data_IF_718463702632
#
_entry.id   IF_718463702632
#
_cell.length_a   1.000
_cell.length_b   1.000
_cell.length_c   1.000
_cell.angle_alpha   90.00
_cell.angle_beta   90.00
_cell.angle_gamma   90.00
#
_symmetry.space_group_name_H-M   'P 1'
#
loop_
_entity.id
_entity.type
_entity.pdbx_description
1 polymer ?
#
# COMPACT_ATOMS: atom_id res chain seq x y z
N UNK A 1 4.47 0.57 -26.79
CA UNK A 1 4.87 1.84 -26.30
C UNK A 1 5.67 1.33 -25.32
N UNK A 2 6.92 1.70 -25.00
CA UNK A 2 7.32 1.73 -23.73
C UNK A 2 6.98 3.28 -22.79
N UNK A 3 6.28 2.40 -21.11
CA UNK A 3 5.63 3.13 -20.54
C UNK A 3 6.48 3.30 -19.10
N UNK A 4 6.69 4.95 -18.47
CA UNK A 4 7.46 5.02 -17.49
C UNK A 4 6.55 4.39 -16.26
N UNK A 5 5.72 3.95 -16.30
CA UNK A 5 5.51 3.21 -15.48
C UNK A 5 4.99 1.92 -15.52
N UNK A 6 5.54 0.49 -16.89
CA UNK A 6 5.34 -0.52 -16.40
C UNK A 6 7.44 -0.56 -15.87
N UNK A 7 8.18 0.06 -16.21
CA UNK A 7 9.53 0.28 -15.95
C UNK A 7 9.60 0.32 -14.53
N UNK A 8 8.98 1.56 -14.19
CA UNK A 8 9.04 1.83 -12.45
C UNK A 8 8.37 0.04 -11.55
N UNK A 9 7.37 -0.33 -11.99
CA UNK A 9 6.80 -1.33 -11.35
C UNK A 9 7.80 -2.23 -11.45
N UNK A 10 8.83 -2.67 -12.82
CA UNK A 10 9.89 -3.59 -12.60
C UNK A 10 11.28 -3.29 -12.14
N UNK A 11 11.48 -1.58 -11.23
CA UNK A 11 12.32 -1.31 -10.70
C UNK A 11 11.96 -1.02 -9.36
N UNK A 12 11.15 -2.05 -8.59
CA UNK A 12 10.71 -2.40 -7.39
C UNK A 12 11.75 -3.04 -6.53
N UNK A 13 12.55 -4.32 -7.54
CA UNK A 13 13.84 -4.65 -7.02
C UNK A 13 14.31 -3.57 -5.83
N UNK A 14 15.12 -3.00 -6.96
CA UNK A 14 15.83 -1.70 -6.57
C UNK A 14 15.57 -0.81 -5.88
N UNK A 15 14.17 0.11 -5.57
CA UNK A 15 13.94 0.28 -4.84
C UNK A 15 13.93 0.07 -3.54
N UNK A 16 13.51 -1.01 -3.47
CA UNK A 16 13.23 -1.64 -2.17
C UNK A 16 14.86 -2.13 -1.94
N UNK A 17 15.90 -2.45 -2.38
CA UNK A 17 17.39 -2.27 -1.73
C UNK A 17 17.59 -1.17 -1.39
N UNK A 18 17.40 -0.29 -2.48
CA UNK A 18 18.22 1.10 -1.75
C UNK A 18 17.21 1.53 -0.55
N UNK A 19 15.57 1.62 -0.23
CA UNK A 19 15.20 1.52 1.06
C UNK A 19 15.75 1.08 2.26
N UNK A 20 16.30 -0.16 1.80
CA UNK A 20 16.57 -1.28 3.47
C UNK A 20 17.84 -0.55 3.52
N UNK A 21 18.67 -0.07 2.50
CA UNK A 21 20.18 0.50 2.57
C UNK A 21 19.74 2.03 3.69
N UNK A 22 18.71 2.76 3.34
CA UNK A 22 18.61 3.76 3.73
C UNK A 22 17.81 3.64 5.11
N UNK A 23 16.92 2.85 5.23
CA UNK A 23 16.52 2.52 6.59
C UNK A 23 17.28 2.37 7.89
N UNK A 24 18.29 1.26 7.31
CA UNK A 24 19.13 0.86 8.09
C UNK A 24 20.48 1.85 8.58
N UNK A 25 20.49 2.90 7.71
CA UNK A 25 21.35 4.17 8.11
C UNK A 25 20.91 4.89 9.17
N UNK A 26 19.64 5.02 9.02
CA UNK A 26 18.79 5.58 10.45
C UNK A 26 18.57 4.80 11.74
N UNK A 27 18.77 3.79 11.97
CA UNK A 27 18.13 3.04 12.51
C UNK A 27 18.38 3.75 14.04
N UNK A 28 19.05 3.89 14.36
CA UNK A 28 19.17 4.68 15.66
C UNK A 28 18.83 5.70 15.54
N UNK A 29 18.28 6.49 14.96
CA UNK A 29 17.49 7.90 15.02
C UNK A 29 15.83 6.99 14.91
N UNK A 30 15.55 5.80 14.31
CA UNK A 30 14.58 5.20 14.57
C UNK A 30 13.85 4.74 15.72
N UNK A 31 15.04 4.21 16.31
CA UNK A 31 14.58 3.23 17.35
C UNK A 31 14.80 4.27 18.97
N UNK A 32 14.86 5.51 18.43
CA UNK A 32 14.92 6.28 19.46
C UNK A 32 13.52 7.09 19.85
N UNK A 33 12.89 7.00 18.56
CA UNK A 33 11.39 7.34 18.30
C UNK A 33 10.47 6.08 18.67
N UNK A 34 10.91 5.04 18.10
CA UNK A 34 9.95 3.90 18.06
C UNK A 34 9.86 2.89 19.25
N UNK A 35 8.68 2.97 20.06
CA UNK A 35 8.99 2.12 21.23
C UNK A 35 7.27 1.25 21.07
N UNK A 36 7.46 0.49 22.02
CA UNK A 36 6.16 -0.27 22.55
C UNK A 36 5.40 0.82 23.18
N UNK A 37 5.72 1.46 23.39
CA UNK A 37 4.37 2.70 24.22
C UNK A 37 4.28 3.90 23.41
N UNK A 38 5.12 3.70 22.08
CA UNK A 38 4.75 5.33 21.38
C UNK A 38 3.42 5.19 20.50
N UNK A 39 2.84 6.21 20.80
CA UNK A 39 1.08 6.33 20.39
C UNK A 39 1.49 7.60 18.85
N UNK A 40 1.13 6.70 17.71
CA UNK A 40 1.62 6.92 16.16
C UNK A 40 0.24 7.26 15.95
N UNK A 41 0.39 8.92 14.84
CA UNK A 41 -0.73 9.16 14.55
C UNK A 41 -0.24 9.69 13.03
N UNK A 42 -0.38 9.12 12.12
CA UNK A 42 0.28 8.76 10.48
C UNK A 42 -1.02 9.94 9.65
N UNK A 43 -0.62 10.48 9.07
CA UNK A 43 -1.67 11.34 8.32
C UNK A 43 -1.01 11.21 6.59
N UNK A 44 -2.18 11.03 5.69
CA UNK A 44 -1.60 11.11 4.05
C UNK A 44 -2.83 11.73 3.62
N UNK A 45 -2.80 11.54 2.03
CA UNK A 45 -3.94 11.82 1.25
C UNK A 45 -4.21 10.77 0.01
N UNK A 46 -4.85 9.81 -0.55
CA UNK A 46 -5.15 9.50 -1.55
C UNK A 46 -4.34 7.86 -1.22
N UNK A 47 -3.53 7.68 -2.58
CA UNK A 47 -2.82 7.09 -2.05
C UNK A 47 -1.45 6.53 -0.57
N UNK A 48 -1.16 7.84 -0.09
CA UNK A 48 -0.53 8.17 0.90
C UNK A 48 -1.11 7.91 2.22
N UNK A 49 -2.91 8.10 2.28
CA UNK A 49 -3.57 8.07 3.14
C UNK A 49 -3.36 6.25 3.58
N UNK A 50 -3.70 5.67 2.04
CA UNK A 50 -3.74 4.03 1.99
C UNK A 50 -2.32 3.57 2.40
N UNK A 51 -1.81 4.44 2.60
CA UNK A 51 -0.17 3.91 2.82
C UNK A 51 0.22 4.32 4.58
N UNK A 52 -0.51 5.38 4.75
CA UNK A 52 -0.94 5.48 6.30
C UNK A 52 -1.65 4.15 6.94
N UNK A 53 -3.03 3.90 6.50
CA UNK A 53 -3.45 2.88 6.87
C UNK A 53 -2.54 1.31 6.96
N UNK A 54 -2.08 1.43 6.21
CA UNK A 54 -0.90 0.11 6.15
C UNK A 54 0.02 0.39 7.37
N UNK A 55 0.21 1.37 7.22
CA UNK A 55 1.37 1.53 8.59
C UNK A 55 1.08 1.56 9.95
N UNK A 56 -0.35 2.22 9.73
CA UNK A 56 -0.65 2.16 10.98
C UNK A 56 -1.43 0.65 11.77
N UNK A 57 -1.62 -0.12 11.12
CA UNK A 57 -2.27 -1.70 11.29
C UNK A 57 -1.12 -2.29 11.60
N UNK A 58 -0.12 -2.23 11.37
CA UNK A 58 1.10 -2.66 11.21
C UNK A 58 1.69 -2.27 12.60
N UNK A 59 1.66 -1.12 12.71
CA UNK A 59 2.17 -0.31 13.93
C UNK A 59 1.29 -1.10 15.21
N UNK A 60 -0.17 -0.83 15.25
CA UNK A 60 -1.40 -1.47 16.29
C UNK A 60 -0.95 -2.46 16.60
N UNK A 61 0.22 -3.50 15.89
CA UNK A 61 0.39 -4.99 16.20
C UNK A 61 1.63 -4.78 17.53
N UNK A 62 1.88 -3.84 17.64
CA UNK A 62 3.61 -3.62 18.41
C UNK A 62 3.65 -2.40 19.05
N UNK A 63 2.64 -1.22 19.10
CA UNK A 63 2.59 0.01 19.51
C UNK A 63 0.68 0.18 19.70
N UNK A 64 0.84 1.55 19.84
CA UNK A 64 -0.65 2.62 19.49
C UNK A 64 -0.60 3.30 17.86
N UNK A 65 -1.01 2.90 17.32
CA UNK A 65 -1.47 3.84 15.80
C UNK A 65 -2.79 4.01 15.52
N UNK A 66 -2.80 4.73 15.01
CA UNK A 66 -4.10 5.33 14.01
C UNK A 66 -3.67 6.21 12.93
N UNK A 67 -4.29 6.15 11.83
CA UNK A 67 -4.09 6.94 10.13
C UNK A 67 -5.48 7.69 10.20
N UNK A 68 -5.01 9.01 10.15
CA UNK A 68 -6.03 10.02 9.64
C UNK A 68 -5.84 10.28 8.37
N UNK A 69 -6.94 10.71 7.18
CA UNK A 69 -6.77 11.69 6.51
C UNK A 69 -6.45 12.90 6.89
N UNK A 70 -5.18 13.45 5.48
CA UNK A 70 -5.28 15.39 5.84
C UNK A 70 -6.27 15.92 6.16
N UNK A 71 -7.16 15.89 4.89
CA UNK A 71 -8.10 16.90 5.07
C UNK A 71 -9.03 16.76 5.96
N UNK A 72 -9.69 15.28 6.95
CA UNK A 72 -10.05 15.17 7.89
C UNK A 72 -9.21 15.93 9.45
N UNK A 73 -8.16 16.23 9.36
CA UNK A 73 -7.76 16.63 10.32
C UNK A 73 -7.67 18.12 10.36
N UNK A 74 -7.80 18.92 9.07
CA UNK A 74 -8.14 20.45 8.75
C UNK A 74 -9.58 20.34 8.63
N UNK A 75 -10.44 19.44 8.82
CA UNK A 75 -11.99 19.67 9.01
C UNK A 75 -12.34 19.47 10.13
N UNK A 76 -12.11 18.32 10.91
CA UNK A 76 -12.46 18.56 12.05
C UNK A 76 -11.60 17.97 12.96
N UNK A 77 -10.93 18.73 13.28
CA UNK A 77 -9.50 18.97 14.22
C UNK A 77 -9.93 17.98 15.08
N UNK A 78 -11.02 17.82 16.12
CA UNK A 78 -10.93 16.70 17.41
C UNK A 78 -11.47 15.51 16.96
N UNK A 79 -10.83 15.30 15.54
CA UNK A 79 -10.93 14.07 15.02
C UNK A 79 -9.47 13.27 15.32
N UNK A 80 -8.59 13.56 15.70
CA UNK A 80 -7.20 13.46 15.77
C UNK A 80 -6.87 12.86 17.03
N UNK A 81 -6.71 11.95 17.73
CA UNK A 81 -6.00 11.59 18.54
C UNK A 81 -5.63 12.08 19.77
N UNK A 82 -5.91 12.12 21.00
CA UNK A 82 -6.04 13.48 21.90
C UNK A 82 -4.45 12.88 23.01
N UNK A 83 -3.76 11.69 22.12
CA UNK A 83 -2.56 11.56 23.00
C UNK A 83 -1.37 10.71 21.55
N UNK A 84 -0.50 11.79 21.39
CA UNK A 84 0.60 11.65 19.96
C UNK A 84 1.82 11.65 20.60
N UNK A 85 3.13 10.71 20.72
CA UNK A 85 3.73 11.13 20.55
C UNK A 85 4.60 11.41 19.61
N UNK A 86 3.97 10.35 18.71
CA UNK A 86 4.56 10.35 17.23
C UNK A 86 4.07 10.63 15.93
N UNK A 87 3.89 11.85 15.77
CA UNK A 87 3.33 12.82 14.13
C UNK A 87 4.06 11.79 12.68
N UNK A 88 3.22 10.81 12.10
CA UNK A 88 4.10 10.64 10.14
C UNK A 88 3.14 11.24 9.58
N UNK A 89 3.41 12.31 8.62
CA UNK A 89 3.13 12.46 7.64
C UNK A 89 3.76 11.71 6.65
N UNK A 90 3.11 11.04 5.89
CA UNK A 90 3.24 10.42 4.69
C UNK A 90 2.91 11.19 3.22
N UNK A 91 3.90 11.13 2.36
CA UNK A 91 3.41 12.12 1.05
C UNK A 91 4.88 11.79 0.03
N UNK A 92 4.74 11.33 -1.04
CA UNK A 92 5.60 11.07 -1.91
C UNK A 92 6.11 12.43 -2.31
N UNK A 93 5.43 12.88 -2.68
CA UNK A 93 6.15 14.63 -3.53
C UNK A 93 6.73 15.12 -1.98
N UNK A 94 5.77 15.30 -0.80
CA UNK A 94 6.15 15.45 0.77
C UNK A 94 5.52 17.23 0.68
N UNK A 95 4.89 17.49 -0.67
CA UNK A 95 4.17 18.78 -1.32
C UNK A 95 2.66 18.96 -0.81
N UNK A 96 2.31 17.85 -0.70
CA UNK A 96 0.24 18.00 -1.06
C UNK A 96 0.17 18.71 0.36
N UNK A 97 -0.72 19.43 -0.14
CA UNK A 97 -0.90 20.96 0.89
C UNK A 97 -1.73 20.35 1.97
N UNK A 98 -2.70 19.82 1.75
CA UNK A 98 -3.78 18.62 3.45
C UNK A 98 -2.67 18.42 4.03
N UNK A 99 -1.57 17.59 3.65
CA UNK A 99 -0.74 16.48 4.46
C UNK A 99 0.38 17.87 5.15
N UNK A 100 0.64 18.53 4.25
CA UNK A 100 1.53 19.62 5.16
C UNK A 100 0.76 20.41 6.23
N UNK A 101 -0.41 20.94 5.96
CA UNK A 101 -1.12 21.41 6.83
C UNK A 101 -1.62 20.51 7.84
N UNK A 102 -2.04 19.52 7.69
CA UNK A 102 -2.34 18.66 9.09
C UNK A 102 -1.11 18.59 9.96
N UNK A 103 -0.29 18.24 9.13
CA UNK A 103 1.29 17.81 10.03
C UNK A 103 1.46 19.19 10.92
N UNK A 104 1.62 19.95 10.22
CA UNK A 104 1.74 21.67 11.06
C UNK A 104 0.20 21.90 12.04
N UNK A 105 -0.62 21.65 11.94
CA UNK A 105 -2.03 21.62 12.72
C UNK A 105 -1.63 20.32 14.13
N UNK A 106 -1.04 19.03 13.50
CA UNK A 106 -0.81 18.19 14.59
C UNK A 106 0.10 18.62 15.43
N UNK A 107 0.98 19.55 14.69
CA UNK A 107 2.41 19.90 16.12
C UNK A 107 2.02 20.74 16.66
N UNK A 108 0.91 21.80 16.29
CA UNK A 108 0.74 22.62 17.42
C UNK A 108 -0.71 22.01 18.46
N UNK A 109 -1.03 21.15 18.50
CA UNK A 109 -1.95 20.43 19.44
C UNK A 109 -1.23 19.94 20.20
N UNK A 110 -0.29 19.09 19.48
CA UNK A 110 0.79 18.08 20.23
C UNK A 110 2.47 18.87 20.12
N UNK A 111 2.66 19.90 20.94
CA UNK A 111 4.05 19.96 21.06
C UNK A 111 5.32 19.45 21.16
N UNK A 112 5.57 18.65 22.26
CA UNK A 112 5.88 17.73 22.27
C UNK A 112 6.50 16.45 21.48
N UNK A 113 5.44 16.12 20.58
CA UNK A 113 5.40 14.92 19.38
C UNK A 113 6.75 15.08 18.65
N UNK A 114 7.49 14.74 18.36
CA UNK A 114 7.94 14.12 17.05
C UNK A 114 7.63 13.54 16.03
N UNK A 115 7.92 14.55 14.89
CA UNK A 115 7.54 14.16 13.52
C UNK A 115 8.48 13.68 12.69
N UNK A 116 8.21 12.29 12.19
CA UNK A 116 9.02 11.41 11.72
C UNK A 116 8.40 11.28 10.03
N UNK A 117 8.67 12.23 9.25
CA UNK A 117 8.45 12.48 7.94
C UNK A 117 8.88 10.71 7.24
N UNK A 118 7.65 10.43 6.16
CA UNK A 118 7.45 9.58 5.27
C UNK A 118 7.70 10.04 3.64
N UNK A 119 8.38 10.18 2.60
CA UNK A 119 8.38 10.65 1.54
C UNK A 119 9.56 10.20 0.73
N UNK A 120 9.29 10.62 -0.59
CA UNK A 120 10.49 10.06 -1.67
C UNK A 120 11.39 11.43 -2.29
N UNK A 121 10.87 12.53 -1.40
CA UNK A 121 11.41 13.82 -1.77
C UNK A 121 11.96 14.58 -1.11
N UNK A 122 13.84 14.07 -1.01
CA UNK A 122 14.47 15.36 0.50
C UNK A 122 14.63 16.67 0.31
N UNK A 123 14.02 17.43 1.12
CA UNK A 123 13.89 19.11 1.25
C UNK A 123 12.88 19.69 0.70
N UNK A 124 11.74 18.17 0.69
CA UNK A 124 10.51 19.16 0.72
C UNK A 124 9.61 19.72 1.95
N UNK A 125 8.60 19.67 1.75
CA UNK A 125 7.54 21.07 2.83
C UNK A 125 7.61 19.74 3.87
N UNK A 126 7.48 18.33 3.59
CA UNK A 126 7.53 17.36 4.83
C UNK A 126 8.79 17.38 5.33
N UNK A 127 9.78 16.86 4.29
CA UNK A 127 10.92 16.59 5.15
C UNK A 127 11.73 18.28 6.20
N UNK A 128 11.36 19.38 5.81
CA UNK A 128 11.74 20.44 6.15
C UNK A 128 10.85 20.85 7.67
N UNK A 129 10.06 19.57 7.95
CA UNK A 129 9.07 19.94 9.48
C UNK A 129 9.43 18.62 10.02
N UNK A 130 9.91 17.62 9.29
CA UNK A 130 10.23 16.18 10.41
C UNK A 130 11.93 16.94 10.98
N UNK A 131 11.56 16.27 12.07
CA UNK A 131 12.65 16.26 12.78
C UNK A 131 13.94 14.79 12.34
N UNK A 132 13.01 13.78 11.95
CA UNK A 132 13.63 12.83 11.40
C UNK A 132 12.73 12.10 9.81
N UNK A 133 13.63 11.98 9.11
CA UNK A 133 12.71 11.52 7.33
C UNK A 133 13.40 10.41 7.11
N UNK A 134 12.33 9.91 7.01
CA UNK A 134 12.69 8.22 5.96
C UNK A 134 13.02 9.31 4.66
N UNK A 135 13.54 9.17 3.86
CA UNK A 135 13.44 9.76 2.49
C UNK A 135 13.62 7.95 1.62
N UNK A 136 12.86 7.71 0.90
CA UNK A 136 13.11 6.53 -0.34
C UNK A 136 14.13 6.94 -1.24
N UNK A 137 15.49 6.61 -1.50
CA UNK A 137 16.13 7.13 -2.69
C UNK A 137 15.82 7.27 -3.92
N UNK A 138 15.11 6.07 -4.26
CA UNK A 138 14.72 5.80 -5.56
C UNK A 138 13.15 5.90 -5.70
N UNK A 139 12.47 5.99 -4.83
CA UNK A 139 11.46 6.44 -4.60
C UNK A 139 10.62 7.38 -5.71
N UNK A 140 12.14 8.18 -6.86
CA UNK A 140 11.50 9.12 -7.46
C UNK A 140 10.62 8.26 -9.02
N UNK A 141 9.37 9.05 -9.77
CA UNK A 141 8.48 8.19 -10.34
C UNK A 141 8.09 9.62 -11.78
N UNK A 142 8.70 9.09 -12.64
CA UNK A 142 7.87 9.85 -13.72
C UNK A 142 6.11 9.74 -13.85
N UNK A 143 5.91 8.59 -13.30
CA UNK A 143 4.56 8.25 -14.21
C UNK A 143 3.86 9.20 -12.73
N UNK A 144 2.71 9.65 -13.33
CA UNK A 144 1.79 10.16 -12.46
C UNK A 144 1.40 9.28 -10.97
N UNK A 145 1.12 8.16 -11.22
CA UNK A 145 0.47 7.26 -10.03
C UNK A 145 1.79 6.57 -9.39
N UNK A 146 1.47 5.96 -8.05
CA UNK A 146 2.46 5.42 -7.59
C UNK A 146 2.87 4.08 -7.65
N UNK A 147 3.92 3.46 -7.62
CA UNK A 147 4.19 2.20 -7.89
C UNK A 147 5.23 1.60 -6.96
N UNK A 148 6.79 1.93 -7.67
CA UNK A 148 8.04 1.87 -6.61
C UNK A 148 7.91 2.77 -5.20
N UNK A 149 7.38 3.60 -5.36
CA UNK A 149 6.99 4.88 -4.27
C UNK A 149 6.34 3.95 -3.27
N UNK A 150 5.12 3.92 -3.49
CA UNK A 150 4.67 2.93 -2.23
C UNK A 150 5.12 1.45 -1.75
N UNK A 151 5.88 1.24 -2.72
CA UNK A 151 6.30 -0.48 -2.53
C UNK A 151 7.15 -0.61 -1.15
N UNK A 152 8.13 0.59 -1.58
CA UNK A 152 9.78 1.70 -1.38
C UNK A 152 9.14 1.87 0.54
N UNK A 153 7.87 2.35 0.41
CA UNK A 153 7.60 3.15 1.82
C UNK A 153 6.68 1.94 2.38
N UNK A 154 5.83 1.33 1.66
CA UNK A 154 5.34 0.16 2.94
C UNK A 154 6.64 -0.67 3.40
N UNK A 155 7.75 -0.76 3.03
CA UNK A 155 8.93 -1.61 3.50
C UNK A 155 9.27 -0.93 4.34
N UNK A 156 9.78 0.45 4.74
CA UNK A 156 9.59 1.46 5.94
C UNK A 156 8.76 1.39 6.43
N UNK A 157 7.15 1.20 6.58
CA UNK A 157 6.67 1.02 7.54
C UNK A 157 6.47 -0.49 8.39
N UNK A 158 7.01 -1.83 7.34
CA UNK A 158 7.54 -3.20 7.83
C UNK A 158 9.22 -2.97 8.64
N UNK A 159 9.70 -2.25 8.53
CA UNK A 159 10.64 -2.01 9.13
C UNK A 159 10.66 -1.48 10.45
N UNK A 160 10.19 0.03 10.17
CA UNK A 160 9.48 0.50 12.00
C UNK A 160 8.82 -0.37 12.61
N UNK A 161 7.97 -1.19 12.53
CA UNK A 161 6.63 -2.19 13.19
C UNK A 161 7.93 -3.28 13.41
N UNK A 162 8.72 -3.88 12.80
CA UNK A 162 10.34 -4.60 13.25
C UNK A 162 11.25 -4.27 14.57
N UNK A 163 11.01 -3.06 14.19
CA UNK A 163 12.21 -2.21 15.39
C UNK A 163 10.98 -2.14 16.84
N UNK A 164 10.11 -1.09 16.45
CA UNK A 164 9.43 -1.33 17.80
C UNK A 164 8.61 -2.34 18.75
N UNK A 165 8.80 -3.88 17.23
CA UNK A 165 9.09 -5.14 18.25
C UNK A 165 9.87 -5.27 19.07
N UNK A 166 11.03 -4.70 18.87
CA UNK A 166 12.33 -5.00 19.40
C UNK A 166 13.69 -5.78 18.92
N UNK A 167 13.07 -5.88 17.17
CA UNK A 167 14.00 -6.88 16.52
C UNK A 167 15.42 -6.47 16.44
N UNK A 168 16.21 -7.51 16.98
CA UNK A 168 17.91 -6.79 16.82
C UNK A 168 18.52 -6.91 15.90
N UNK A 169 18.25 -6.70 14.60
CA UNK A 169 18.52 -6.50 13.34
C UNK A 169 17.46 -6.74 12.11
N UNK A 170 16.60 -5.55 12.19
CA UNK A 170 15.18 -5.39 10.85
C UNK A 170 15.42 -5.52 9.57
N UNK A 171 17.24 -5.42 9.43
CA UNK A 171 17.56 -4.63 8.53
C UNK A 171 17.81 -6.66 7.38
N UNK A 172 18.56 -7.33 8.21
CA UNK A 172 18.70 -8.56 8.20
C UNK A 172 17.52 -9.42 8.05
N UNK A 173 16.53 -9.21 8.45
CA UNK A 173 15.29 -9.89 8.48
C UNK A 173 14.50 -9.38 7.00
N UNK A 174 14.82 -8.61 6.93
CA UNK A 174 14.14 -7.51 5.14
C UNK A 174 15.82 -8.09 3.98
N UNK A 175 16.65 -8.35 4.19
CA UNK A 175 17.59 -8.65 3.08
C UNK A 175 17.42 -8.96 1.75
N UNK A 176 16.27 -10.47 1.86
CA UNK A 176 15.94 -10.79 0.82
C UNK A 176 14.66 -10.49 0.20
N UNK A 177 14.51 -9.34 0.54
CA UNK A 177 13.03 -8.96 0.12
C UNK A 177 12.68 -7.98 -1.61
N UNK A 178 14.42 -7.51 -1.64
CA UNK A 178 14.44 -7.15 -3.06
C UNK A 178 14.41 -8.30 -4.02
N UNK A 179 15.21 -9.23 -4.00
CA UNK A 179 15.68 -10.46 -4.72
C UNK A 179 13.57 -11.43 -4.45
N UNK A 180 13.60 -11.49 -3.68
CA UNK A 180 11.85 -11.82 -3.77
C UNK A 180 10.75 -10.85 -4.55
N UNK A 181 11.27 -9.97 -4.69
CA UNK A 181 10.15 -8.52 -5.35
C UNK A 181 10.37 -8.77 -6.76
N UNK A 182 11.39 -9.17 -6.81
CA UNK A 182 11.77 -9.88 -8.87
C UNK A 182 11.01 -11.06 -8.97
N UNK A 183 11.07 -11.93 -8.14
CA UNK A 183 10.03 -12.90 -8.23
C UNK A 183 8.37 -12.64 -8.24
N UNK A 184 8.07 -11.85 -7.58
CA UNK A 184 7.06 -11.58 -7.53
C UNK A 184 6.42 -10.82 -8.73
N UNK A 185 7.00 -9.85 -9.33
CA UNK A 185 6.56 -9.15 -10.37
C UNK A 185 6.59 -9.91 -11.70
N UNK A 186 7.60 -11.00 -11.28
CA UNK A 186 7.57 -11.99 -12.79
C UNK A 186 6.13 -12.64 -12.32
N UNK A 187 6.24 -13.25 -11.26
CA UNK A 187 4.86 -14.27 -10.87
C UNK A 187 3.84 -13.36 -11.33
N UNK A 188 3.28 -12.39 -10.75
CA UNK A 188 2.08 -11.41 -10.89
C UNK A 188 2.42 -11.23 -12.25
N UNK A 189 3.16 -10.41 -13.29
CA UNK A 189 2.91 -10.05 -14.75
C UNK A 189 2.51 -11.53 -15.33
N UNK A 190 3.02 -12.68 -15.20
CA UNK A 190 2.24 -13.75 -15.98
C UNK A 190 1.19 -14.48 -15.94
N UNK A 191 0.70 -13.64 -14.70
CA UNK A 191 -0.86 -13.91 -14.15
C UNK A 191 -2.21 -13.04 -14.79
N UNK A 192 -1.38 -11.44 -14.10
CA UNK A 192 -1.87 -10.78 -14.65
C UNK A 192 -2.55 -10.17 -16.08
N UNK A 193 -1.52 -10.12 -16.68
CA UNK A 193 -1.36 -9.77 -18.01
C UNK A 193 -1.90 -10.11 -18.81
N UNK A 194 -2.49 -11.65 -18.82
CA UNK A 194 -3.65 -11.94 -19.34
C UNK A 194 -4.85 -11.61 -19.50
N UNK A 195 -5.13 -12.06 -17.77
CA UNK A 195 -6.46 -11.30 -17.05
C UNK A 195 -6.94 -9.77 -17.13
N UNK A 196 -6.06 -9.02 -17.57
CA UNK A 196 -6.10 -7.45 -17.88
C UNK A 196 -6.20 -7.22 -19.19
N UNK A 197 -6.12 -8.27 -19.91
CA UNK A 197 -6.30 -7.68 -21.41
C UNK A 197 -7.91 -8.40 -21.80
N UNK A 198 -8.46 -9.13 -20.85
CA UNK A 198 -9.71 -9.22 -20.73
C UNK A 198 -10.71 -8.33 -20.72
N UNK A 199 -11.55 -7.09 -21.99
CA UNK A 199 -11.89 -5.62 -21.18
C UNK A 199 -13.30 -6.09 -21.33
N UNK A 200 -13.75 -7.62 -21.51
CA UNK A 200 -15.44 -7.69 -20.65
C UNK A 200 -15.69 -7.59 -19.35
N UNK A 201 -14.18 -7.45 -18.13
CA UNK A 201 -14.63 -6.88 -16.91
C UNK A 201 -15.28 -5.18 -16.48
N UNK A 202 -16.34 -4.99 -16.53
CA UNK A 202 -16.76 -3.34 -15.97
C UNK A 202 -16.53 -3.49 -14.49
N UNK A 203 -16.78 -4.78 -13.86
CA UNK A 203 -17.12 -3.99 -11.94
C UNK A 203 -15.55 -5.06 -11.49
N UNK A 204 -15.04 -4.48 -10.00
CA UNK A 204 -13.73 -4.57 -9.90
C UNK A 204 -13.97 -4.67 -8.02
N UNK A 205 -13.47 -5.57 -7.39
CA UNK A 205 -13.85 -5.53 -6.21
C UNK A 205 -12.23 -5.84 -5.82
N UNK A 206 -11.41 -5.03 -4.49
CA UNK A 206 -10.40 -5.70 -4.12
C UNK A 206 -10.61 -6.42 -2.36
N UNK A 207 -10.13 -7.22 -1.93
CA UNK A 207 -10.66 -7.77 -0.94
C UNK A 207 -9.15 -7.95 0.33
N UNK A 208 -9.41 -7.05 1.53
CA UNK A 208 -8.38 -7.20 2.13
C UNK A 208 -8.50 -7.03 3.66
N UNK A 209 -7.83 -7.22 4.56
CA UNK A 209 -8.28 -7.83 6.12
C UNK A 209 -6.73 -7.24 6.80
N UNK A 210 -7.22 -6.39 7.78
CA UNK A 210 -5.66 -5.99 8.65
C UNK A 210 -5.13 -5.23 8.01
N UNK A 211 -3.32 -5.11 8.08
CA UNK A 211 -2.65 -4.58 6.87
C UNK A 211 -2.72 -5.26 5.30
N UNK A 212 -3.83 -5.61 4.55
CA UNK A 212 -3.85 -5.74 3.25
C UNK A 212 -5.28 -4.91 3.03
N UNK A 213 -5.97 -4.85 4.56
CA UNK A 213 -6.87 -3.41 4.01
C UNK A 213 -6.48 -2.01 3.23
N UNK A 214 -5.23 -1.31 3.78
CA UNK A 214 -4.70 -0.40 2.54
C UNK A 214 -4.13 -1.09 1.64
N UNK A 215 -3.88 -1.96 1.19
CA UNK A 215 -3.05 -2.99 -0.20
C UNK A 215 -4.38 -2.79 -0.77
N UNK A 216 -5.65 -3.36 -0.44
CA UNK A 216 -6.83 -3.52 -1.39
C UNK A 216 -7.50 -1.90 -1.55
N UNK A 217 -7.33 -0.91 -0.54
CA UNK A 217 -7.94 0.22 -1.14
C UNK A 217 -7.14 0.97 -1.82
N UNK A 218 -5.08 0.66 -2.07
CA UNK A 218 -4.47 1.03 -3.15
C UNK A 218 -5.01 0.42 -4.19
N UNK A 219 -5.09 -1.10 -4.08
CA UNK A 219 -5.15 -1.45 -5.71
C UNK A 219 -6.91 -1.12 -6.58
N UNK A 220 -7.72 -0.66 -5.26
CA UNK A 220 -8.90 0.04 -5.98
C UNK A 220 -8.07 1.28 -6.87
N UNK A 221 -7.43 1.86 -6.09
CA UNK A 221 -7.14 4.10 -6.30
C UNK A 221 -6.53 3.14 -7.65
N UNK A 222 -5.54 2.81 -7.69
CA UNK A 222 -4.56 2.15 -8.72
C UNK A 222 -5.22 1.86 -10.31
N UNK A 223 -6.66 0.79 -9.88
CA UNK A 223 -7.28 0.56 -11.72
C UNK A 223 -8.01 2.20 -11.87
N UNK A 224 -8.59 2.41 -10.68
CA UNK A 224 -9.16 3.16 -11.24
C UNK A 224 -8.53 4.60 -11.70
N UNK A 225 -7.48 5.01 -11.29
CA UNK A 225 -6.68 6.02 -12.03
C UNK A 225 -6.20 5.95 -13.19
N UNK A 226 -5.43 4.46 -13.21
CA UNK A 226 -5.16 4.31 -14.73
C UNK A 226 -6.15 4.12 -15.69
N UNK A 227 -7.31 3.32 -15.37
CA UNK A 227 -8.10 2.73 -16.28
C UNK A 227 -9.87 3.57 -16.07
N UNK A 228 -9.86 4.49 -15.39
CA UNK A 228 -11.54 4.95 -14.67
C UNK A 228 -12.24 4.19 -15.55
N UNK A 229 -11.89 2.86 -14.52
CA UNK A 229 -13.22 1.78 -14.47
C UNK A 229 -13.86 1.46 -12.84
N UNK A 230 -14.79 1.02 -12.65
CA UNK A 230 -15.07 1.19 -11.50
C UNK A 230 -14.66 0.08 -10.45
N UNK A 231 -13.97 0.56 -9.36
CA UNK A 231 -13.37 -0.36 -8.06
C UNK A 231 -14.05 0.01 -7.05
N UNK A 232 -13.90 -1.19 -5.96
CA UNK A 232 -14.44 -0.95 -4.57
C UNK A 232 -13.21 -1.84 -4.15
N UNK A 233 -13.01 -1.37 -2.39
CA UNK A 233 -12.24 -2.11 -1.71
C UNK A 233 -13.16 -2.38 -0.36
N UNK A 234 -13.14 -3.45 0.04
CA UNK A 234 -13.86 -3.88 1.06
C UNK A 234 -13.41 -4.73 1.80
N UNK A 235 -13.55 -5.01 3.43
CA UNK A 235 -12.68 -6.09 4.04
C UNK A 235 -13.61 -7.40 3.40
N UNK A 236 -13.39 -8.58 3.30
CA UNK A 236 -13.48 -9.58 2.38
C UNK A 236 -15.06 -10.42 3.04
N UNK A 237 -15.07 -10.16 4.55
CA UNK A 237 -16.64 -10.61 5.33
C UNK A 237 -17.44 -10.06 5.06
N UNK A 238 -17.06 -8.46 4.59
CA UNK A 238 -18.27 -7.32 4.58
C UNK A 238 -18.88 -7.33 2.91
N UNK A 239 -17.91 -7.70 2.53
CA UNK A 239 -17.98 -8.24 0.82
C UNK A 239 -19.26 -8.98 1.02
N UNK A 240 -19.97 -10.05 1.58
CA UNK A 240 -20.65 -10.97 2.17
C UNK A 240 -22.09 -10.43 2.60
N UNK A 241 -21.77 -9.16 3.15
CA UNK A 241 -22.91 -8.12 3.53
C UNK A 241 -23.91 -7.01 2.39
N UNK A 242 -23.89 -7.65 0.86
CA UNK A 242 -24.52 -7.23 1.11
C UNK A 242 -23.82 -6.88 -0.88
N UNK A 243 -22.49 -6.54 -0.82
CA UNK A 243 -21.85 -5.71 -2.01
C UNK A 243 -21.67 -6.81 -3.11
N UNK A 244 -21.75 -8.44 -2.01
CA UNK A 244 -21.75 -9.80 -3.70
C UNK A 244 -23.01 -9.09 -4.24
N UNK A 245 -24.29 -8.40 -3.95
CA UNK A 245 -25.49 -8.57 -4.64
C UNK A 245 -25.00 -7.96 -6.64
N UNK A 246 -23.94 -7.38 -6.81
CA UNK A 246 -23.55 -7.02 -7.96
C UNK A 246 -22.61 -7.91 -8.66
N UNK A 247 -22.42 -8.80 -8.20
CA UNK A 247 -20.88 -9.58 -8.99
C UNK A 247 -21.88 -10.22 -9.62
N UNK A 248 -21.39 -10.59 -10.81
CA UNK A 248 -21.98 -11.58 -12.02
C UNK A 248 -20.46 -12.13 -12.72
N UNK A 249 -20.74 -11.94 -14.14
CA UNK A 249 -19.58 -12.92 -14.85
C UNK A 249 -18.89 -11.44 -15.58
N UNK A 250 -18.99 -10.23 -15.10
CA UNK A 250 -18.36 -9.17 -15.93
C UNK A 250 -17.57 -8.62 -14.60
N UNK A 251 -17.57 -9.16 -13.26
CA UNK A 251 -16.88 -9.04 -12.57
C UNK A 251 -16.02 -9.53 -11.68
N UNK A 252 -14.56 -8.89 -11.77
CA UNK A 252 -13.31 -9.74 -11.54
C UNK A 252 -13.08 -9.12 -9.70
N UNK A 253 -13.07 -10.38 -8.81
CA UNK A 253 -12.86 -10.88 -7.17
C UNK A 253 -10.77 -10.34 -7.09
N UNK A 254 -10.45 -9.37 -6.76
CA UNK A 254 -8.90 -9.62 -6.31
C UNK A 254 -9.01 -9.69 -4.77
N UNK A 255 -8.59 -10.81 -4.31
CA UNK A 255 -8.42 -11.00 -2.61
C UNK A 255 -6.93 -11.12 -2.51
N UNK A 256 -6.50 -10.83 -1.44
CA UNK A 256 -5.20 -10.56 -0.94
C UNK A 256 -5.41 -11.30 0.62
N UNK A 257 -4.78 -12.44 0.59
CA UNK A 257 -4.63 -13.70 1.59
C UNK A 257 -3.81 -13.66 2.49
N UNK A 258 -4.16 -13.70 4.03
CA UNK A 258 -3.33 -13.38 5.12
C UNK A 258 -3.05 -14.96 5.66
N UNK A 259 -2.17 -14.89 5.97
CA UNK A 259 -1.48 -16.38 6.27
C UNK A 259 -2.45 -16.88 7.48
N UNK A 260 -3.90 -16.87 7.95
CA UNK A 260 -5.03 -17.21 8.77
C UNK A 260 -6.19 -16.84 7.96
N UNK A 261 -7.33 -17.81 8.80
CA UNK A 261 -8.62 -17.63 8.46
C UNK A 261 -8.84 -18.62 6.39
N UNK A 262 -8.11 -19.97 6.53
CA UNK A 262 -7.90 -19.72 5.16
C UNK A 262 -9.98 -20.50 5.10
N UNK A 263 -10.35 -20.82 6.36
CA UNK A 263 -11.57 -21.30 5.54
C UNK A 263 -12.56 -20.41 5.45
N UNK A 264 -12.58 -19.76 5.99
CA UNK A 264 -13.33 -18.58 5.39
C UNK A 264 -13.00 -17.66 4.28
N UNK A 265 -11.84 -17.87 3.88
CA UNK A 265 -11.46 -17.25 2.10
C UNK A 265 -11.82 -18.14 1.56
N UNK A 266 -11.62 -19.55 1.82
CA UNK A 266 -12.59 -20.64 0.64
C UNK A 266 -14.04 -20.45 0.18
N UNK A 267 -14.41 -20.66 1.39
CA UNK A 267 -16.21 -19.84 1.68
C UNK A 267 -16.51 -19.03 0.58
N UNK A 268 -15.58 -17.88 1.21
CA UNK A 268 -15.97 -16.33 0.46
C UNK A 268 -16.02 -16.69 -1.29
N UNK A 269 -14.74 -17.03 -1.67
CA UNK A 269 -14.23 -17.98 -3.11
C UNK A 269 -15.45 -18.27 -3.44
N UNK A 270 -15.65 -19.44 -2.66
CA UNK A 270 -16.92 -19.89 -3.46
C UNK A 270 -17.66 -19.30 -3.52
N UNK A 271 -18.56 -18.51 -2.77
CA UNK A 271 -19.68 -17.59 -2.65
C UNK A 271 -19.32 -16.90 -4.55
N UNK A 272 -18.33 -16.29 -4.11
CA UNK A 272 -18.08 -15.23 -5.36
C UNK A 272 -17.83 -15.85 -6.82
N UNK A 273 -17.49 -17.29 -6.75
CA UNK A 273 -17.71 -17.71 -7.97
C UNK A 273 -18.77 -18.15 -8.42
N UNK A 274 -19.63 -18.87 -7.32
CA UNK A 274 -21.15 -18.98 -7.42
C UNK A 274 -22.14 -18.27 -8.40
N UNK A 275 -21.73 -16.93 -7.91
CA UNK A 275 -22.16 -15.63 -8.03
C UNK A 275 -22.25 -15.32 -10.13
N UNK A 276 -20.69 -15.95 -10.56
CA UNK A 276 -20.46 -16.47 -12.05
C UNK A 276 -19.05 -15.15 -11.81
N UNK A 277 -18.53 -14.48 -11.16
CA UNK A 277 -17.38 -13.55 -10.67
C UNK A 277 -16.41 -14.36 -10.88
N UNK A 278 -15.10 -13.76 -11.69
CA UNK A 278 -13.32 -14.69 -11.71
C UNK A 278 -13.10 -14.00 -10.18
N UNK A 279 -12.13 -14.97 -9.26
CA UNK A 279 -11.51 -14.55 -8.35
C UNK A 279 -10.18 -15.01 -8.67
N UNK A 280 -8.98 -13.67 -8.36
CA UNK A 280 -7.72 -13.70 -8.27
C UNK A 280 -7.30 -13.66 -7.28
N UNK A 281 -6.61 -14.49 -6.58
CA UNK A 281 -6.05 -14.45 -5.08
C UNK A 281 -4.40 -14.26 -4.99
N UNK A 282 -3.82 -13.65 -4.51
CA UNK A 282 -2.58 -13.20 -4.17
C UNK A 282 -2.07 -13.41 -2.77
N UNK A 283 -1.14 -14.76 -2.50
CA UNK A 283 -0.70 -14.97 -1.13
C UNK A 283 0.61 -15.81 -1.39
N UNK A 284 0.58 -16.23 -0.04
CA UNK A 284 1.62 -17.50 -0.25
C UNK A 284 1.19 -18.90 -0.68
N UNK A 285 2.29 -20.13 -1.06
CA UNK A 285 1.72 -21.15 -1.44
C UNK A 285 0.41 -21.85 -0.35
N UNK A 286 1.05 -22.01 1.05
CA UNK A 286 -0.28 -22.18 1.60
C UNK A 286 -1.42 -21.36 1.59
N UNK A 287 -1.71 -20.00 1.83
CA UNK A 287 -2.64 -19.20 1.38
C UNK A 287 -3.57 -19.91 -0.10
N UNK A 288 -2.69 -20.01 -1.13
CA UNK A 288 -3.29 -20.12 -2.53
C UNK A 288 -4.15 -21.64 -2.50
N UNK A 289 -3.30 -22.70 -1.51
CA UNK A 289 -3.90 -23.83 -2.01
C UNK A 289 -4.89 -24.05 -1.32
N UNK A 290 -5.28 -23.27 -0.39
CA UNK A 290 -6.51 -23.67 0.91
C UNK A 290 -7.21 -22.79 0.26
N UNK A 291 -7.29 -22.34 -0.82
CA UNK A 291 -8.51 -21.76 -1.68
C UNK A 291 -8.71 -22.22 -3.33
N UNK A 292 -10.15 -22.54 -3.90
CA UNK A 292 -10.10 -22.48 -5.00
C UNK A 292 -10.26 -21.61 -5.74
N UNK A 293 -9.41 -20.71 -6.19
CA UNK A 293 -9.81 -19.54 -7.09
C UNK A 293 -9.23 -20.20 -8.70
N UNK A 294 -9.99 -19.34 -9.22
CA UNK A 294 -9.78 -18.77 -11.08
C UNK A 294 -8.45 -18.39 -11.19
N UNK A 295 -7.87 -17.80 -10.87
CA UNK A 295 -6.15 -17.26 -11.14
C UNK A 295 -5.78 -17.08 -9.67
N UNK A 296 -4.49 -17.17 -9.41
CA UNK A 296 -3.53 -16.90 -8.61
C UNK A 296 -2.21 -16.74 -8.68
N UNK A 297 -1.50 -15.64 -7.86
CA UNK A 297 -0.42 -14.96 -7.78
C UNK A 297 -0.05 -15.64 -6.54
N UNK A 298 0.92 -16.74 -6.27
CA UNK A 298 1.21 -17.57 -5.63
C UNK A 298 2.98 -16.48 -5.15
N UNK A 299 3.24 -15.99 -4.19
CA UNK A 299 4.32 -14.76 -3.38
C UNK A 299 5.24 -15.95 -2.81
N UNK A 300 6.61 -15.74 -2.86
CA UNK A 300 7.57 -16.07 -2.00
C UNK A 300 7.17 -16.11 -0.68
N UNK A 301 7.77 -17.14 0.02
CA UNK A 301 7.34 -17.18 1.49
C UNK A 301 8.34 -16.18 2.59
N UNK A 302 7.60 -15.77 3.23
CA UNK A 302 7.78 -15.18 3.97
C UNK A 302 7.55 -15.02 5.36
N UNK A 303 7.99 -14.59 6.43
CA UNK A 303 7.72 -14.12 7.95
C UNK A 303 7.66 -13.08 7.94
N UNK A 304 8.22 -11.88 7.39
CA UNK A 304 8.74 -10.27 7.59
C UNK A 304 9.31 -10.03 6.06
N UNK A 305 8.82 -8.39 5.75
CA UNK A 305 8.91 -8.04 4.53
C UNK A 305 7.99 -8.39 3.83
N UNK A 306 6.82 -9.04 3.70
CA UNK A 306 6.05 -9.77 2.44
C UNK A 306 4.88 -8.71 1.94
N UNK A 307 4.63 -7.37 2.56
CA UNK A 307 3.33 -7.06 2.31
C UNK A 307 3.99 -6.00 0.79
N UNK A 308 5.06 -5.80 0.60
CA UNK A 308 5.60 -4.91 -0.68
C UNK A 308 5.72 -6.47 -1.97
N UNK A 309 5.35 -7.50 -1.66
CA UNK A 309 5.49 -8.85 -2.71
C UNK A 309 3.85 -8.49 -3.28
N UNK A 310 2.69 -8.10 -2.38
CA UNK A 310 1.79 -7.94 -3.11
C UNK A 310 0.84 -6.98 -4.11
N UNK A 311 1.92 -6.11 -4.19
CA UNK A 311 2.14 -4.69 -5.16
C UNK A 311 1.84 -4.53 -6.67
N UNK A 312 2.89 -5.60 -6.78
CA UNK A 312 2.88 -5.87 -7.81
C UNK A 312 1.88 -6.21 -8.61
N UNK A 313 0.93 -6.77 -8.14
CA UNK A 313 -0.17 -7.88 -8.49
C UNK A 313 -1.22 -6.77 -9.11
N UNK A 314 -1.58 -5.81 -8.31
CA UNK A 314 -2.41 -4.55 -8.42
C UNK A 314 -2.32 -4.03 -9.15
N UNK A 315 -1.17 -3.39 -9.40
CA UNK A 315 -0.43 -2.47 -10.52
C UNK A 315 0.06 -3.07 -11.82
N UNK A 316 0.49 -3.83 -11.70
CA UNK A 316 0.49 -4.69 -13.22
C UNK A 316 -1.37 -4.96 -13.63
N UNK A 317 -1.95 -4.90 -12.59
CA UNK A 317 -3.21 -5.55 -12.97
C UNK A 317 -4.05 -4.14 -14.16
N UNK A 318 -3.42 -2.91 -12.75
CA UNK A 318 -3.99 -1.70 -13.59
C UNK A 318 -2.96 -1.44 -14.72
N UNK A 319 -1.95 -1.41 -15.13
CA UNK A 319 -1.20 -1.11 -16.36
C UNK A 319 -0.90 -2.06 -17.68
N UNK A 320 -1.76 -3.10 -17.29
CA UNK A 320 -2.12 -3.62 -18.68
C UNK A 320 -3.53 -3.99 -18.96
N UNK A 321 -4.66 -3.56 -17.94
CA UNK A 321 -5.95 -2.77 -18.27
C UNK A 321 -6.23 -1.32 -19.19
N UNK A 322 -5.38 -0.60 -18.47
CA UNK A 322 -4.93 0.90 -19.21
C UNK A 322 -4.80 0.66 -20.43
N UNK A 323 -3.33 -0.44 -21.02
CA UNK A 323 -3.07 -0.15 -22.18
C UNK A 323 -4.24 -1.05 -23.37
N UNK A 324 -4.80 -2.16 -22.17
CA UNK A 324 -5.82 -3.07 -23.17
C UNK A 324 -6.87 -1.76 -23.67
N UNK A 325 -7.62 -1.47 -22.67
CA UNK A 325 -8.03 0.20 -23.13
C UNK A 325 -7.55 0.98 -23.55
N UNK A 326 -6.46 1.14 -24.39
CA UNK A 326 -6.30 2.51 -25.41
C UNK A 326 -5.44 3.63 -24.23
N UNK A 327 -5.69 3.63 -22.98
CA UNK A 327 -5.53 4.62 -22.03
C UNK A 327 -3.77 4.51 -21.97
N UNK A 328 -3.48 5.72 -21.54
CA UNK A 328 -1.85 6.19 -20.75
C UNK A 328 -1.78 5.79 -19.28
N UNK A 329 -1.07 4.94 -19.05
CA UNK A 329 -1.07 4.56 -17.93
C UNK A 329 0.14 5.92 -16.87
N UNK A 330 0.95 6.17 -17.78
CA UNK A 330 1.95 7.30 -17.27
C UNK A 330 0.95 8.62 -16.88
N UNK A 331 0.48 9.05 -17.67
CA UNK A 331 -0.25 10.39 -17.64
C UNK A 331 -1.70 9.89 -17.69
N UNK A 332 -2.79 9.64 -16.54
CA UNK A 332 -3.75 9.44 -16.63
C UNK A 332 -4.94 10.76 -16.85
N UNK A 333 -6.22 10.53 -17.02
CA UNK A 333 -6.74 11.62 -17.34
C UNK A 333 -7.08 12.07 -16.19
N UNK A 334 -7.38 13.30 -16.06
CA UNK A 334 -8.08 13.84 -14.67
C UNK A 334 -6.94 14.11 -13.59
N UNK A 335 -5.57 13.35 -13.43
CA UNK A 335 -5.08 13.32 -12.34
C UNK A 335 -4.16 14.60 -12.61
N UNK A 336 -2.96 14.71 -11.31
CA UNK A 336 -1.95 15.25 -11.40
C UNK A 336 -0.84 14.56 -10.03
N UNK A 337 0.22 15.15 -10.62
CA UNK A 337 1.02 14.00 -9.11
C UNK A 337 1.24 14.58 -8.09
N UNK A 338 0.91 15.80 -7.87
CA UNK A 338 0.18 16.79 -6.93
C UNK A 338 -0.81 17.58 -6.51
N UNK A 339 -1.37 17.25 -5.48
CA UNK A 339 -2.90 18.23 -5.09
C UNK A 339 -2.46 19.80 -4.23
N UNK A 340 -2.40 20.92 -5.07
CA UNK A 340 -2.49 22.28 -4.11
C UNK A 340 -3.67 22.49 -4.26
N UNK A 341 -4.26 23.18 -3.01
CA UNK A 341 -5.42 23.65 -2.65
C UNK A 341 -5.18 25.31 -2.53
#
# INVERSE_FOLDING_TARGET
MDHATLDEIHDQPSALDAMLTALHELESELDAVATPSTNFCLVGCGTSYYLSQVGSTLLDQVASAEAIPGGEVLLSPDAAPDDVDVIVPVSRSGESTETVRATDALRERHPEATVLGVTCTAGSPIDERADTSVVSPDGAEESVVMTKSFSSMVLAFEYLAALVEGAERPAERLQSVADDSATAVDRAEEVVKPLASDTDYETFFFLGTGEYSGLASEGMLKLEEMTLSWTKAYHPMEFRHGLQSIADDETLVTLFLPERGYDLHADLVADARELGATVLVVGSAAAVDAVEADHSVVLPDRDTGRLPLYTPAFQLLGYYRAVALGLNPDDPQNLSQVVTL
#
